data_IF_954452626308
#
_entry.id   IF_954452626308
#
_cell.length_a   1.000
_cell.length_b   1.000
_cell.length_c   1.000
_cell.angle_alpha   90.00
_cell.angle_beta   90.00
_cell.angle_gamma   90.00
#
_symmetry.space_group_name_H-M   'P 1'
#
loop_
_entity.id
_entity.type
_entity.pdbx_description
1 polymer ?
#
# COMPACT_ATOMS: atom_id res chain seq x y z
N UNK A 1 -18.23 -11.98 24.69
CA UNK A 1 -17.15 -11.02 24.35
C UNK A 1 -17.65 -9.81 23.64
N UNK A 2 -18.22 -8.53 24.54
CA UNK A 2 -19.54 -7.93 23.83
C UNK A 2 -18.89 -7.41 22.46
N UNK A 3 -19.87 -7.31 21.56
CA UNK A 3 -19.80 -6.33 20.59
C UNK A 3 -20.57 -5.29 20.16
N UNK A 4 -20.84 -4.85 21.40
CA UNK A 4 -21.54 -3.67 22.06
C UNK A 4 -20.57 -2.13 21.41
N UNK A 5 -21.13 -1.26 20.83
CA UNK A 5 -20.69 -0.24 20.05
C UNK A 5 -19.42 0.40 20.58
N UNK A 6 -18.47 0.27 20.01
CA UNK A 6 -16.90 0.86 20.70
C UNK A 6 -17.02 2.20 19.91
N UNK A 7 -17.40 3.19 21.13
CA UNK A 7 -17.28 4.95 19.81
C UNK A 7 -16.03 5.25 20.15
N UNK A 8 -15.57 5.80 18.54
CA UNK A 8 -14.86 6.96 18.44
C UNK A 8 -13.36 5.73 17.70
N UNK A 9 -13.08 4.81 17.75
CA UNK A 9 -11.99 4.13 17.10
C UNK A 9 -11.51 4.10 15.39
N UNK A 10 -11.97 5.01 14.61
CA UNK A 10 -11.77 5.12 13.36
C UNK A 10 -9.96 4.65 12.86
N UNK A 11 -9.59 5.52 13.60
CA UNK A 11 -7.82 5.37 13.40
C UNK A 11 -7.67 4.67 13.49
N UNK A 12 -7.94 3.37 14.39
CA UNK A 12 -7.57 2.13 14.38
C UNK A 12 -7.73 0.98 13.32
N UNK A 13 -9.40 1.25 12.61
CA UNK A 13 -9.49 0.42 11.78
C UNK A 13 -8.56 0.93 10.25
N UNK A 14 -8.56 2.41 10.00
CA UNK A 14 -7.99 3.15 9.09
C UNK A 14 -6.15 2.34 8.84
N UNK A 15 -5.88 2.25 9.83
CA UNK A 15 -4.82 1.68 9.93
C UNK A 15 -4.11 0.05 10.05
N UNK A 16 -5.78 -0.87 9.84
CA UNK A 16 -5.45 -1.94 10.09
C UNK A 16 -5.13 -2.63 8.27
N UNK A 17 -6.65 -1.67 8.01
CA UNK A 17 -6.92 -2.05 6.65
C UNK A 17 -5.81 -1.63 5.18
N UNK A 18 -4.68 -1.23 5.34
CA UNK A 18 -3.64 -0.38 4.57
C UNK A 18 -3.01 -1.30 3.76
N UNK A 19 -3.13 -1.50 2.34
CA UNK A 19 -2.48 -2.42 1.54
C UNK A 19 -1.14 -1.99 1.41
N UNK A 20 -0.84 -0.65 1.76
CA UNK A 20 0.56 -0.10 2.03
C UNK A 20 1.98 -1.30 2.19
N UNK A 21 1.82 -1.88 3.14
CA UNK A 21 2.72 -3.25 4.12
C UNK A 21 3.37 -4.37 3.18
N UNK A 22 2.72 -4.44 1.91
CA UNK A 22 3.16 -5.30 0.53
C UNK A 22 3.86 -4.52 -0.23
N UNK A 23 3.74 -3.39 -0.42
CA UNK A 23 4.54 -2.28 -1.67
C UNK A 23 5.74 -2.64 -1.08
N UNK A 24 6.36 -2.91 -2.28
CA UNK A 24 8.03 -2.98 -2.61
C UNK A 24 7.91 -1.62 -4.42
N UNK A 25 8.49 -0.70 -4.03
CA UNK A 25 9.00 0.11 -4.60
C UNK A 25 10.34 -0.43 -5.56
N UNK A 26 10.68 -0.20 -6.81
CA UNK A 26 11.61 -0.62 -7.63
C UNK A 26 12.24 0.42 -8.34
N UNK A 27 11.57 1.73 -7.99
CA UNK A 27 11.96 2.96 -8.84
C UNK A 27 13.70 2.89 -7.65
N UNK A 28 14.31 3.14 -8.79
CA UNK A 28 16.04 3.52 -9.08
C UNK A 28 16.76 4.50 -9.39
N UNK A 29 17.25 5.40 -8.91
CA UNK A 29 18.21 6.48 -9.87
C UNK A 29 19.17 6.55 -9.67
N UNK A 30 20.08 6.59 -10.58
CA UNK A 30 21.33 6.82 -10.63
C UNK A 30 22.54 7.90 -9.66
N UNK A 31 22.91 7.36 -8.51
CA UNK A 31 23.86 9.01 -7.65
C UNK A 31 25.16 8.97 -8.43
N UNK A 32 25.80 10.19 -8.11
CA UNK A 32 27.08 10.58 -9.09
C UNK A 32 28.25 9.92 -8.74
N UNK A 33 28.29 8.73 -8.13
CA UNK A 33 28.95 7.77 -8.18
C UNK A 33 28.74 6.40 -8.86
N UNK A 34 27.28 6.29 -9.38
CA UNK A 34 27.14 5.16 -10.17
C UNK A 34 27.18 5.62 -11.65
N UNK A 35 26.60 6.82 -11.99
CA UNK A 35 26.82 7.02 -13.34
C UNK A 35 28.40 7.15 -13.93
N UNK A 36 28.71 6.45 -15.09
CA UNK A 36 29.71 5.97 -15.71
C UNK A 36 30.66 7.33 -16.29
N UNK A 37 32.39 7.47 -15.42
CA UNK A 37 33.03 7.44 -16.05
C UNK A 37 33.07 9.35 -14.63
N UNK A 38 33.79 10.25 -14.64
CA UNK A 38 33.33 11.67 -13.78
C UNK A 38 35.08 11.31 -12.77
N UNK A 39 36.02 10.79 -13.30
CA UNK A 39 37.00 10.88 -11.94
C UNK A 39 38.13 11.69 -12.54
N UNK A 40 38.08 12.31 -13.83
CA UNK A 40 39.11 13.49 -13.59
C UNK A 40 38.57 14.69 -13.54
N UNK A 41 39.01 15.31 -12.71
CA UNK A 41 38.79 16.92 -12.70
C UNK A 41 38.87 17.82 -13.99
N UNK A 42 37.77 18.35 -13.97
CA UNK A 42 37.52 19.23 -15.73
C UNK A 42 38.39 20.12 -15.77
N UNK A 43 38.80 20.94 -14.45
CA UNK A 43 39.52 22.04 -14.93
C UNK A 43 40.58 22.40 -13.56
N UNK A 44 41.93 23.18 -13.44
CA UNK A 44 42.45 23.73 -12.31
C UNK A 44 41.50 24.16 -11.73
N UNK A 45 41.69 24.58 -10.15
CA UNK A 45 40.87 25.02 -9.35
C UNK A 45 41.25 26.69 -9.43
N UNK A 46 42.28 27.14 -10.32
CA UNK A 46 42.28 28.29 -10.19
C UNK A 46 43.56 28.93 -11.57
N UNK A 47 43.02 30.22 -12.15
CA UNK A 47 43.41 30.67 -13.41
C UNK A 47 42.21 30.14 -14.35
N UNK A 48 41.25 29.70 -14.44
CA UNK A 48 40.49 29.15 -15.87
C UNK A 48 39.35 30.17 -15.76
N UNK A 49 39.18 31.18 -15.21
CA UNK A 49 37.96 32.10 -14.57
C UNK A 49 36.88 31.39 -14.59
N UNK A 50 36.78 30.22 -14.87
CA UNK A 50 35.02 29.46 -14.32
C UNK A 50 34.71 29.42 -13.31
N UNK A 51 33.78 28.43 -12.87
CA UNK A 51 33.02 28.29 -11.39
C UNK A 51 33.91 26.95 -11.52
N UNK A 52 34.03 26.53 -9.58
CA UNK A 52 34.78 25.47 -9.55
C UNK A 52 33.61 24.58 -9.53
N UNK A 53 34.69 22.76 -9.43
CA UNK A 53 33.93 21.77 -9.91
C UNK A 53 34.97 20.73 -9.41
N UNK A 54 34.88 19.48 -9.07
CA UNK A 54 35.47 18.57 -9.22
C UNK A 54 34.72 17.56 -9.73
N UNK A 55 34.15 16.90 -10.44
CA UNK A 55 33.70 16.21 -11.56
C UNK A 55 32.29 16.75 -12.14
N UNK A 56 32.40 16.15 -13.45
CA UNK A 56 31.41 16.59 -14.50
C UNK A 56 29.97 15.92 -14.05
N UNK A 57 29.84 14.76 -13.41
CA UNK A 57 29.17 13.74 -12.59
C UNK A 57 28.31 14.30 -12.01
N UNK A 58 28.30 15.33 -11.14
CA UNK A 58 27.84 16.18 -10.29
C UNK A 58 25.95 16.74 -10.61
N UNK A 59 25.25 16.45 -9.56
CA UNK A 59 23.84 16.77 -9.97
C UNK A 59 23.56 18.33 -10.48
N UNK A 60 24.43 18.97 -10.20
CA UNK A 60 24.81 20.42 -11.07
C UNK A 60 25.25 20.47 -12.83
N UNK A 61 25.32 19.06 -13.15
CA UNK A 61 26.01 19.09 -14.55
C UNK A 61 25.03 17.91 -15.14
N UNK A 62 24.61 18.74 -16.21
CA UNK A 62 23.57 17.83 -17.18
C UNK A 62 24.51 16.45 -17.56
N UNK A 63 23.07 15.31 -17.52
CA UNK A 63 23.71 13.66 -17.73
C UNK A 63 24.80 13.45 -16.23
N UNK A 64 24.54 14.29 -15.14
CA UNK A 64 25.32 14.01 -13.88
C UNK A 64 24.09 13.23 -12.78
N UNK A 65 24.59 12.52 -12.12
CA UNK A 65 23.70 11.71 -11.26
C UNK A 65 22.66 12.61 -10.43
N UNK A 66 21.58 12.12 -9.78
CA UNK A 66 20.69 13.06 -8.70
C UNK A 66 21.24 12.87 -7.24
N UNK A 67 20.77 13.86 -7.00
CA UNK A 67 21.52 13.59 -5.29
C UNK A 67 20.16 13.50 -4.69
N UNK A 68 18.81 13.20 -4.41
CA UNK A 68 17.53 12.68 -3.66
C UNK A 68 16.42 12.11 -4.69
N UNK A 69 16.95 11.27 -5.53
CA UNK A 69 16.13 10.34 -6.07
C UNK A 69 15.76 9.11 -5.19
N UNK A 70 15.06 8.47 -5.91
CA UNK A 70 14.40 6.75 -5.04
C UNK A 70 15.43 6.19 -5.59
N UNK A 71 15.48 5.10 -4.32
CA UNK A 71 16.92 4.63 -3.60
C UNK A 71 16.44 3.04 -4.14
N UNK A 72 16.53 2.54 -4.96
CA UNK A 72 16.42 1.19 -5.31
C UNK A 72 15.26 0.53 -4.28
N UNK A 73 15.13 -1.34 -4.65
CA UNK A 73 13.86 -1.54 -4.04
C UNK A 73 13.53 -1.07 -2.57
N UNK A 74 12.61 -0.71 -2.12
CA UNK A 74 12.44 -0.44 -0.46
C UNK A 74 10.77 -0.76 -0.42
N UNK A 75 11.14 -1.29 0.45
CA UNK A 75 10.30 -2.00 1.51
C UNK A 75 9.73 -1.20 2.22
N UNK A 76 7.65 -1.32 2.24
CA UNK A 76 7.31 -0.46 2.96
C UNK A 76 6.44 -1.17 4.25
N UNK A 77 7.42 -2.48 4.40
CA UNK A 77 7.22 -3.23 5.33
C UNK A 77 7.04 -3.04 6.63
N UNK A 78 5.64 -3.36 7.58
CA UNK A 78 5.78 -2.83 9.46
C UNK A 78 5.04 -4.01 9.88
N UNK A 79 5.11 -4.66 10.90
CA UNK A 79 4.32 -5.41 11.56
C UNK A 79 3.41 -4.20 12.52
N UNK A 80 1.83 -4.99 12.46
CA UNK A 80 1.42 -4.35 13.40
C UNK A 80 0.79 -4.99 14.90
N UNK A 81 1.03 -4.59 15.76
CA UNK A 81 0.60 -5.41 17.36
C UNK A 81 -0.75 -6.51 17.02
N UNK A 82 -0.69 -7.42 17.60
CA UNK A 82 -1.53 -8.58 17.30
C UNK A 82 -2.87 -8.23 17.66
N UNK A 83 -2.95 -7.19 19.04
CA UNK A 83 -4.25 -6.66 19.56
C UNK A 83 -5.22 -6.11 18.63
N UNK A 84 -4.26 -5.07 18.18
CA UNK A 84 -4.46 -4.23 16.69
C UNK A 84 -5.19 -4.57 15.62
N UNK A 85 -4.54 -5.57 15.07
CA UNK A 85 -5.27 -6.81 14.10
C UNK A 85 -6.43 -7.17 14.20
N UNK A 86 -6.69 -7.85 15.59
CA UNK A 86 -7.89 -8.42 16.17
C UNK A 86 -8.96 -7.42 16.21
N UNK A 87 -8.62 -6.21 16.76
CA UNK A 87 -9.89 -5.07 16.90
C UNK A 87 -10.07 -4.55 15.92
N UNK A 88 -9.43 -4.65 14.37
CA UNK A 88 -10.02 -4.19 13.42
C UNK A 88 -10.55 -4.68 12.99
N UNK A 89 -10.68 -6.35 13.12
CA UNK A 89 -11.63 -7.40 12.68
C UNK A 89 -12.64 -6.68 13.28
N UNK A 90 -12.73 -6.88 14.94
CA UNK A 90 -13.80 -6.73 16.08
C UNK A 90 -15.17 -5.95 14.82
N UNK A 91 -14.27 -4.45 15.01
CA UNK A 91 -14.78 -3.38 14.08
C UNK A 91 -15.20 -3.42 13.02
N UNK A 92 -14.83 -4.19 12.17
CA UNK A 92 -15.57 -4.55 10.96
C UNK A 92 -16.34 -4.98 10.78
N UNK A 93 -16.60 -5.89 11.66
CA UNK A 93 -17.50 -7.12 11.57
C UNK A 93 -19.29 -6.23 12.40
N UNK A 94 -18.74 -5.50 13.60
CA UNK A 94 -19.72 -4.69 14.25
C UNK A 94 -20.11 -3.57 13.28
N UNK A 95 -19.63 -2.73 12.57
CA UNK A 95 -19.62 -1.98 11.50
C UNK A 95 -20.73 -2.73 10.60
N UNK A 96 -20.25 -3.75 10.20
CA UNK A 96 -21.31 -4.24 8.84
C UNK A 96 -22.61 -4.77 9.16
N UNK A 97 -22.35 -4.85 10.78
CA UNK A 97 -23.68 -5.60 11.94
C UNK A 97 -24.44 -4.03 11.93
N UNK A 98 -24.13 -3.56 12.33
CA UNK A 98 -25.23 -1.96 12.43
C UNK A 98 -25.57 -0.78 11.05
N UNK A 99 -24.78 -1.54 9.87
CA UNK A 99 -25.23 -1.22 8.47
C UNK A 99 -25.96 -2.10 8.01
N UNK A 100 -27.17 -3.54 8.58
CA UNK A 100 -27.63 -4.31 8.27
C UNK A 100 -26.73 -4.77 7.06
N UNK A 101 -25.90 -4.95 6.73
CA UNK A 101 -25.05 -5.65 5.84
C UNK A 101 -24.43 -7.16 5.90
N UNK A 102 -24.54 -7.40 7.57
CA UNK A 102 -23.56 -8.56 7.27
C UNK A 102 -25.11 -9.38 7.74
N UNK A 103 -25.22 -10.81 7.06
CA UNK A 103 -26.26 -12.05 7.01
C UNK A 103 -25.12 -13.21 7.46
N UNK A 104 -26.20 -13.80 8.57
CA UNK A 104 -25.28 -14.87 8.88
C UNK A 104 -26.53 -16.18 8.08
N UNK A 105 -26.03 -17.15 7.66
CA UNK A 105 -26.16 -18.46 6.95
C UNK A 105 -25.97 -19.30 7.51
N UNK A 106 -27.08 -20.42 7.81
CA UNK A 106 -26.48 -21.33 8.75
C UNK A 106 -25.80 -23.25 7.70
N UNK A 107 -25.97 -22.87 6.51
CA UNK A 107 -25.51 -23.93 5.25
C UNK A 107 -25.99 -22.88 3.92
N UNK A 108 -24.42 -22.95 3.56
CA UNK A 108 -24.90 -22.28 2.04
C UNK A 108 -25.15 -23.53 0.46
N UNK A 109 -26.06 -24.14 1.09
CA UNK A 109 -26.39 -25.11 -0.66
C UNK A 109 -26.95 -24.77 -1.72
N UNK A 110 -26.41 -24.62 -2.13
CA UNK A 110 -26.42 -23.95 -3.80
C UNK A 110 -26.58 -25.51 -4.64
N UNK A 111 -28.13 -25.36 -5.07
CA UNK A 111 -28.87 -26.80 -5.66
C UNK A 111 -28.21 -26.86 -7.31
N UNK A 112 -27.90 -25.95 -7.56
CA UNK A 112 -27.35 -25.97 -8.84
C UNK A 112 -25.94 -25.15 -8.98
N UNK A 113 -24.76 -25.77 -9.91
CA UNK A 113 -23.76 -24.68 -10.33
C UNK A 113 -23.87 -24.12 -10.67
N UNK A 114 -24.77 -23.19 -11.56
CA UNK A 114 -25.13 -21.71 -12.41
C UNK A 114 -25.26 -20.79 -11.42
N UNK A 115 -24.31 -19.45 -12.08
CA UNK A 115 -24.16 -18.63 -11.55
C UNK A 115 -25.38 -17.61 -11.90
N UNK A 116 -25.95 -17.62 -12.93
CA UNK A 116 -27.48 -17.17 -12.50
C UNK A 116 -28.09 -17.03 -11.40
N UNK A 117 -28.13 -18.21 -11.14
CA UNK A 117 -29.09 -18.79 -9.74
C UNK A 117 -28.19 -17.97 -8.10
N UNK A 118 -27.17 -17.56 -8.31
CA UNK A 118 -26.28 -16.93 -7.33
C UNK A 118 -26.58 -15.66 -7.55
N UNK A 119 -26.53 -14.95 -8.50
CA UNK A 119 -27.22 -13.60 -9.02
C UNK A 119 -28.46 -13.04 -8.93
N UNK A 120 -29.57 -13.98 -8.99
CA UNK A 120 -31.23 -13.54 -9.04
C UNK A 120 -31.62 -13.75 -7.40
N UNK A 121 -30.51 -14.90 -6.17
CA UNK A 121 -30.78 -14.95 -5.39
C UNK A 121 -30.26 -13.91 -4.53
N UNK A 122 -29.21 -13.25 -5.03
CA UNK A 122 -28.48 -11.85 -4.21
C UNK A 122 -29.61 -10.85 -4.80
N UNK A 123 -29.99 -10.97 -5.69
CA UNK A 123 -31.13 -9.64 -6.27
C UNK A 123 -32.70 -9.60 -5.31
N UNK A 124 -33.16 -10.82 -5.38
CA UNK A 124 -34.30 -11.07 -4.59
C UNK A 124 -33.93 -10.71 -2.84
N UNK A 125 -33.00 -11.02 -2.80
CA UNK A 125 -32.50 -10.47 -1.37
C UNK A 125 -32.08 -9.15 -0.80
N UNK A 126 -32.02 -8.35 -2.01
CA UNK A 126 -31.31 -7.12 -1.40
C UNK A 126 -29.89 -6.94 -1.08
N UNK A 127 -28.99 -8.06 -1.18
CA UNK A 127 -27.32 -7.79 -0.01
C UNK A 127 -27.11 -6.63 -0.87
N UNK A 128 -26.97 -6.12 -2.17
CA UNK A 128 -26.46 -5.16 -3.10
C UNK A 128 -25.85 -5.94 -4.17
N UNK A 129 -24.80 -5.19 -4.65
CA UNK A 129 -23.94 -4.94 -5.70
C UNK A 129 -22.96 -6.41 -5.40
N UNK A 130 -22.36 -5.70 -4.53
CA UNK A 130 -20.81 -7.20 -4.15
C UNK A 130 -21.51 -7.75 -2.67
N UNK A 131 -20.94 -8.70 -2.67
CA UNK A 131 -21.43 -10.19 -1.91
C UNK A 131 -19.85 -10.68 -1.56
N UNK A 132 -19.17 -10.57 -0.60
CA UNK A 132 -18.28 -11.48 0.13
C UNK A 132 -18.81 -12.69 1.31
N UNK A 133 -18.49 -13.76 0.53
CA UNK A 133 -18.58 -15.02 1.05
C UNK A 133 -17.78 -15.54 1.87
N UNK A 134 -17.59 -16.14 2.99
CA UNK A 134 -16.89 -16.45 3.71
C UNK A 134 -17.18 -17.73 4.37
N UNK A 135 -16.53 -18.86 3.92
CA UNK A 135 -17.05 -20.49 4.90
C UNK A 135 -15.79 -20.95 5.34
N UNK A 136 -15.74 -21.72 6.55
CA UNK A 136 -14.96 -22.36 7.36
C UNK A 136 -14.03 -23.66 6.76
#
# INVERSE_FOLDING_TARGET
ISLQSLPGKTVTVAKVLTCSELQISYAHTKVRSEVRGGGRKPWKQKGSGRARHGSIRSPLWRGGGVSHGPRGPTSYYYMLPMKIRVQGLKIALSSKLAQDYLHVVDTLNIPTPDPEYLMDLIRFRYWGESVLIVDA
#
